data_IF_306043118616
#
_entry.id   IF_306043118616
#
_cell.length_a   1.000
_cell.length_b   1.000
_cell.length_c   1.000
_cell.angle_alpha   90.00
_cell.angle_beta   90.00
_cell.angle_gamma   90.00
#
_symmetry.space_group_name_H-M   'P 1'
#
loop_
_entity.id
_entity.type
_entity.pdbx_description
1 polymer ?
#
# COMPACT_ATOMS: atom_id res chain seq x y z
N UNK A 1 -21.65 8.35 -6.82
CA UNK A 1 -20.63 7.92 -5.35
C UNK A 1 -19.46 8.50 -5.07
N UNK A 2 -19.36 8.53 -3.70
CA UNK A 2 -18.39 8.84 -3.01
C UNK A 2 -17.07 8.18 -2.90
N UNK A 3 -15.20 8.72 -2.88
CA UNK A 3 -14.44 7.66 -2.13
C UNK A 3 -14.14 9.08 -1.08
N UNK A 4 -13.81 8.48 0.11
CA UNK A 4 -13.21 9.23 1.28
C UNK A 4 -11.70 8.81 1.50
N UNK A 5 -10.66 10.00 1.40
CA UNK A 5 -9.35 9.32 2.30
C UNK A 5 -9.02 10.22 3.01
N UNK A 6 -8.10 9.12 3.84
CA UNK A 6 -7.22 10.24 5.19
C UNK A 6 -5.79 11.22 4.81
N UNK A 7 -5.81 11.12 3.43
CA UNK A 7 -4.86 12.14 2.98
C UNK A 7 -5.20 13.34 3.15
N UNK A 8 -5.84 13.72 3.69
CA UNK A 8 -6.26 15.40 4.22
C UNK A 8 -5.45 15.67 5.71
N UNK A 9 -5.36 14.51 6.63
CA UNK A 9 -4.74 14.50 7.80
C UNK A 9 -3.06 15.22 7.93
N UNK A 10 -2.12 14.37 7.67
CA UNK A 10 -0.82 14.38 7.24
C UNK A 10 -0.07 13.66 6.82
N UNK A 11 0.47 14.01 5.16
CA UNK A 11 1.16 13.05 4.64
C UNK A 11 2.61 12.73 4.78
N UNK A 12 3.19 13.44 5.88
CA UNK A 12 4.41 13.42 6.73
C UNK A 12 4.49 12.37 7.83
N UNK A 13 3.11 12.23 8.49
CA UNK A 13 3.09 10.98 9.46
C UNK A 13 3.24 9.76 8.87
N UNK A 14 3.93 8.87 9.57
CA UNK A 14 4.19 7.58 9.81
C UNK A 14 3.12 6.37 9.55
N UNK A 15 1.96 7.10 10.08
CA UNK A 15 0.60 6.79 10.11
C UNK A 15 0.16 6.68 8.83
N UNK A 16 0.56 7.57 7.97
CA UNK A 16 -0.58 7.89 6.87
C UNK A 16 -1.45 6.95 6.31
N UNK A 17 -0.42 5.48 5.80
CA UNK A 17 -1.22 4.31 5.37
C UNK A 17 -1.82 3.90 6.30
N UNK A 18 -1.82 4.42 7.89
CA UNK A 18 -3.06 3.61 8.11
C UNK A 18 -4.49 3.48 8.27
N UNK A 19 -4.97 4.04 7.43
CA UNK A 19 -6.43 4.62 6.93
C UNK A 19 -6.78 5.08 8.22
N UNK A 20 -8.38 5.03 8.64
CA UNK A 20 -9.24 5.69 9.29
C UNK A 20 -8.99 5.40 10.62
N UNK A 21 -8.16 3.88 11.26
CA UNK A 21 -8.07 3.36 12.31
C UNK A 21 -8.10 4.23 13.59
N UNK A 22 -6.81 5.23 12.89
CA UNK A 22 -6.18 6.15 14.35
C UNK A 22 -7.00 7.25 14.47
N UNK A 23 -8.33 7.68 13.26
CA UNK A 23 -8.27 9.07 13.16
C UNK A 23 -9.19 9.02 14.12
N UNK A 24 -9.19 10.60 14.63
CA UNK A 24 -10.39 10.56 16.14
C UNK A 24 -11.82 11.21 15.12
N UNK A 25 -12.80 12.11 15.91
CA UNK A 25 -13.86 12.37 15.12
C UNK A 25 -13.86 13.60 14.42
N UNK A 26 -13.49 14.59 14.56
CA UNK A 26 -12.91 15.68 13.94
C UNK A 26 -12.16 15.42 12.43
N UNK A 27 -10.97 14.68 12.68
CA UNK A 27 -10.07 13.92 11.59
C UNK A 27 -10.97 12.97 10.76
N UNK A 28 -12.33 12.49 11.18
CA UNK A 28 -12.78 12.02 10.12
C UNK A 28 -14.04 12.75 9.38
N UNK A 29 -14.40 14.04 10.06
CA UNK A 29 -15.58 15.20 9.61
C UNK A 29 -14.89 15.74 8.53
N UNK A 30 -13.22 15.97 8.71
CA UNK A 30 -12.48 16.83 7.52
C UNK A 30 -12.46 15.75 6.27
N UNK A 31 -11.76 14.10 6.79
CA UNK A 31 -11.87 13.62 5.47
C UNK A 31 -13.14 13.36 4.53
N UNK A 32 -14.65 13.61 5.51
CA UNK A 32 -15.82 13.04 4.79
C UNK A 32 -16.77 14.41 3.90
N UNK A 33 -15.91 15.72 5.04
CA UNK A 33 -16.07 17.17 3.93
C UNK A 33 -15.32 17.15 2.64
N UNK A 34 -14.03 16.62 2.85
CA UNK A 34 -13.65 16.34 1.52
C UNK A 34 -13.40 14.78 0.79
N UNK A 35 -14.56 14.54 0.42
CA UNK A 35 -14.97 13.02 0.04
C UNK A 35 -14.76 13.63 -1.60
N UNK A 36 -14.13 13.14 -2.77
CA UNK A 36 -13.97 13.21 -3.79
C UNK A 36 -15.39 12.41 -4.41
N UNK A 37 -16.24 13.31 -5.40
CA UNK A 37 -16.97 12.91 -6.44
C UNK A 37 -16.60 12.09 -7.01
N UNK A 38 -17.16 10.74 -7.16
CA UNK A 38 -16.86 9.48 -8.58
C UNK A 38 -17.76 10.17 -9.84
N UNK A 39 -16.92 10.93 -11.02
CA UNK A 39 -17.88 10.41 -12.32
C UNK A 39 -17.90 9.34 -13.23
N UNK A 40 -18.29 9.02 -13.84
CA UNK A 40 -18.70 8.12 -14.42
C UNK A 40 -17.31 7.62 -15.69
N UNK A 41 -16.44 8.40 -15.62
CA UNK A 41 -15.27 8.14 -16.15
C UNK A 41 -14.30 7.96 -14.72
N UNK A 42 -14.58 8.12 -14.19
CA UNK A 42 -13.81 7.59 -13.00
C UNK A 42 -14.00 6.24 -13.03
N UNK A 43 -15.38 5.46 -12.61
CA UNK A 43 -15.70 4.54 -12.47
C UNK A 43 -15.20 3.28 -13.38
N UNK A 44 -14.94 4.00 -15.15
CA UNK A 44 -14.53 3.24 -15.77
C UNK A 44 -13.11 3.03 -15.57
N UNK A 45 -12.14 3.97 -15.33
CA UNK A 45 -10.84 4.00 -15.05
C UNK A 45 -10.83 2.59 -14.28
N UNK A 46 -11.36 2.88 -13.10
CA UNK A 46 -11.31 2.08 -11.79
C UNK A 46 -11.77 0.53 -11.94
N UNK A 47 -12.46 0.41 -13.30
CA UNK A 47 -12.57 -1.01 -13.99
C UNK A 47 -11.56 -1.48 -14.71
N UNK A 48 -10.76 -0.46 -15.53
CA UNK A 48 -9.51 -0.67 -16.36
C UNK A 48 -8.32 -1.21 -15.15
N UNK A 49 -8.57 -0.70 -14.13
CA UNK A 49 -7.09 -0.90 -13.12
C UNK A 49 -7.26 -1.90 -11.88
N UNK A 50 -8.52 -2.53 -12.15
CA UNK A 50 -9.21 -3.70 -11.75
C UNK A 50 -8.84 -4.31 -12.35
N UNK A 51 -8.95 -4.62 -13.41
CA UNK A 51 -9.17 -5.77 -15.04
C UNK A 51 -7.07 -5.78 -14.93
N UNK A 52 -6.41 -4.96 -14.86
CA UNK A 52 -5.40 -5.32 -15.22
C UNK A 52 -4.25 -5.76 -13.95
N UNK A 53 -4.95 -5.19 -12.76
CA UNK A 53 -4.12 -5.63 -11.38
C UNK A 53 -5.26 -6.98 -10.92
N UNK A 54 -6.10 -7.67 -11.64
CA UNK A 54 -6.52 -9.33 -10.87
C UNK A 54 -6.14 -10.17 -12.13
N UNK A 55 -5.48 -9.95 -13.54
CA UNK A 55 -5.01 -10.33 -14.26
C UNK A 55 -3.07 -10.39 -14.14
N UNK A 56 -3.24 -9.65 -13.24
CA UNK A 56 -1.57 -9.64 -13.00
C UNK A 56 -0.57 -9.13 -14.07
N UNK A 57 -1.70 -8.17 -14.78
CA UNK A 57 -1.05 -7.71 -15.87
C UNK A 57 0.17 -6.37 -14.87
N UNK A 58 1.45 -6.56 -14.80
CA UNK A 58 1.72 -5.12 -14.19
C UNK A 58 2.18 -4.50 -14.95
N UNK A 59 2.70 -4.88 -16.47
CA UNK A 59 3.15 -3.72 -17.16
C UNK A 59 1.65 -2.78 -17.58
N UNK A 60 0.68 -3.40 -17.79
CA UNK A 60 -0.77 -2.61 -18.48
C UNK A 60 -1.10 -1.90 -17.18
N UNK A 61 -0.83 -2.43 -15.83
CA UNK A 61 -1.33 -1.62 -14.19
C UNK A 61 -0.45 -0.44 -14.34
N UNK A 62 0.89 -0.76 -14.28
CA UNK A 62 1.91 0.83 -14.41
C UNK A 62 1.98 1.96 -15.63
N UNK A 63 0.95 1.10 -16.94
CA UNK A 63 1.33 2.52 -17.84
C UNK A 63 -0.29 2.89 -17.12
N UNK A 64 -1.54 2.58 -16.72
CA UNK A 64 -2.79 3.59 -16.45
C UNK A 64 -2.11 4.18 -15.00
N UNK A 65 -1.44 3.65 -14.02
CA UNK A 65 -1.01 4.66 -12.93
C UNK A 65 -0.27 5.66 -13.11
N UNK A 66 -0.03 6.06 -14.20
CA UNK A 66 0.75 7.17 -15.25
C UNK A 66 -0.34 8.32 -15.23
N UNK A 67 -1.82 7.99 -15.25
CA UNK A 67 -2.95 9.11 -15.62
C UNK A 67 -2.78 9.49 -14.22
N UNK A 68 -2.94 11.13 -14.01
CA UNK A 68 -3.01 11.33 -13.13
C UNK A 68 -4.88 11.60 -12.66
N UNK A 69 -5.17 10.68 -11.69
CA UNK A 69 -6.85 10.96 -11.30
C UNK A 69 -6.47 11.83 -9.86
N UNK A 70 -7.80 12.49 -10.24
CA UNK A 70 -8.00 13.41 -9.00
C UNK A 70 -9.04 12.01 -8.01
N UNK A 71 -9.64 11.05 -8.96
CA UNK A 71 -10.17 9.97 -7.97
C UNK A 71 -9.18 9.19 -7.29
N UNK A 72 -7.99 8.62 -7.70
CA UNK A 72 -7.13 8.47 -7.24
C UNK A 72 -5.85 8.62 -6.99
N UNK A 73 -5.25 10.00 -5.86
CA UNK A 73 -4.82 10.45 -5.39
C UNK A 73 -3.11 10.15 -5.44
N UNK A 74 -3.13 8.61 -5.15
CA UNK A 74 -1.83 7.73 -4.73
C UNK A 74 -1.89 6.47 -5.88
N UNK A 75 -2.50 6.82 -6.91
CA UNK A 75 -2.57 5.57 -7.96
C UNK A 75 -0.92 5.28 -8.14
N UNK A 76 -0.34 6.30 -8.26
CA UNK A 76 1.50 5.71 -8.79
C UNK A 76 1.89 5.22 -8.09
N UNK A 77 1.77 5.74 -6.99
CA UNK A 77 2.97 5.07 -5.34
C UNK A 77 2.24 3.75 -5.19
N UNK A 78 0.79 3.28 -5.12
CA UNK A 78 0.89 2.32 -4.89
C UNK A 78 0.78 1.35 -5.54
N UNK A 79 0.87 1.47 -6.99
CA UNK A 79 1.05 0.70 -7.99
C UNK A 79 2.21 0.19 -8.30
N UNK A 80 3.20 1.39 -7.73
CA UNK A 80 4.84 1.30 -7.91
C UNK A 80 5.12 0.28 -6.26
N UNK A 81 4.42 0.42 -5.66
CA UNK A 81 4.39 -0.63 -4.45
C UNK A 81 4.08 -2.24 -4.31
N UNK A 82 2.78 -2.17 -5.26
CA UNK A 82 2.36 -3.25 -5.90
C UNK A 82 3.64 -3.81 -6.69
N UNK A 83 4.15 -3.20 -7.46
CA UNK A 83 5.30 -4.00 -8.88
C UNK A 83 6.32 -4.48 -7.68
N UNK A 84 7.03 -3.65 -6.75
CA UNK A 84 7.75 -3.68 -6.24
C UNK A 84 7.77 -4.96 -5.32
N UNK A 85 7.00 -5.76 -4.94
CA UNK A 85 6.89 -7.16 -4.31
C UNK A 85 6.62 -8.25 -5.86
N UNK A 86 6.73 -8.01 -6.81
CA UNK A 86 7.35 -9.00 -8.09
C UNK A 86 8.35 -8.50 -8.91
N UNK A 87 9.95 -8.81 -8.56
CA UNK A 87 11.06 -8.36 -9.33
C UNK A 87 10.73 -9.33 -10.42
N UNK A 88 10.83 -9.08 -12.10
CA UNK A 88 10.77 -9.77 -12.72
C UNK A 88 12.14 -10.82 -12.92
N UNK A 89 13.60 -10.55 -12.63
CA UNK A 89 14.16 -10.91 -12.20
C UNK A 89 14.53 -12.25 -11.01
N UNK A 90 13.10 -12.14 -10.58
CA UNK A 90 12.69 -13.88 -9.34
C UNK A 90 13.61 -13.42 -8.34
N UNK A 91 14.43 -11.73 -8.11
CA UNK A 91 14.96 -11.64 -6.87
C UNK A 91 13.55 -11.58 -5.76
N UNK A 92 13.75 -11.43 -4.73
CA UNK A 92 13.08 -11.44 -3.08
C UNK A 92 12.39 -9.79 -3.86
N UNK A 93 10.83 -9.77 -3.47
CA UNK A 93 10.41 -8.66 -3.54
C UNK A 93 11.13 -7.88 -2.91
N UNK A 94 10.38 -6.49 -2.73
CA UNK A 94 10.58 -5.65 -1.68
C UNK A 94 10.50 -5.46 -0.26
N UNK A 95 9.17 -6.16 0.15
CA UNK A 95 8.96 -6.54 1.13
C UNK A 95 9.85 -7.93 2.20
N UNK A 96 10.17 -8.69 0.80
CA UNK A 96 10.94 -9.74 1.58
C UNK A 96 12.54 -9.22 1.97
N UNK A 97 12.87 -8.33 1.36
CA UNK A 97 13.79 -7.34 1.47
C UNK A 97 14.32 -6.81 2.57
N UNK A 98 13.61 -5.92 3.03
CA UNK A 98 12.73 -5.39 3.96
C UNK A 98 12.73 -5.93 5.71
N UNK A 99 12.17 -7.22 5.29
CA UNK A 99 12.11 -7.93 6.52
C UNK A 99 13.53 -8.47 6.28
N UNK A 100 14.35 -8.95 5.65
CA UNK A 100 15.51 -9.75 5.71
C UNK A 100 16.44 -8.95 6.83
N UNK A 101 16.11 -7.38 6.15
CA UNK A 101 17.04 -6.45 6.93
C UNK A 101 16.68 -6.19 8.16
N UNK A 102 15.58 -5.96 8.87
CA UNK A 102 15.03 -5.80 10.23
C UNK A 102 15.60 -7.37 10.55
N UNK A 103 15.22 -8.13 10.10
CA UNK A 103 16.26 -9.62 11.00
C UNK A 103 17.58 -9.71 11.17
N UNK A 104 18.00 -8.76 10.64
CA UNK A 104 19.58 -9.12 10.29
C UNK A 104 20.50 -8.27 11.19
N UNK A 105 19.07 -6.79 11.69
CA UNK A 105 20.06 -5.47 12.03
C UNK A 105 18.99 -4.86 13.33
N UNK A 106 18.06 -5.32 13.56
CA UNK A 106 17.18 -4.76 14.13
C UNK A 106 16.71 -6.17 15.10
N UNK A 107 16.07 -7.16 14.97
CA UNK A 107 14.85 -8.36 15.69
C UNK A 107 14.53 -9.28 14.73
N UNK A 108 15.02 -10.61 15.76
CA UNK A 108 14.20 -11.56 14.79
C UNK A 108 12.81 -11.93 15.44
N UNK A 109 12.44 -11.16 16.61
CA UNK A 109 11.02 -10.91 17.35
C UNK A 109 9.91 -10.83 16.25
N UNK A 110 9.03 -11.34 15.70
CA UNK A 110 7.75 -11.17 14.42
C UNK A 110 7.05 -9.97 15.22
N UNK A 111 6.40 -9.33 16.44
CA UNK A 111 5.97 -8.18 16.99
C UNK A 111 7.23 -6.76 16.46
N UNK A 112 8.26 -6.97 17.05
CA UNK A 112 9.26 -5.71 16.58
C UNK A 112 9.32 -5.94 15.01
N UNK A 113 9.32 -6.86 14.27
CA UNK A 113 9.50 -6.79 13.05
C UNK A 113 8.06 -6.56 12.34
N UNK A 114 7.16 -7.06 13.11
CA UNK A 114 5.66 -6.35 12.45
C UNK A 114 5.97 -4.66 12.76
N UNK A 115 5.61 -4.02 14.00
CA UNK A 115 6.20 -2.48 13.93
C UNK A 115 7.04 -1.96 13.13
N UNK A 116 8.27 -2.65 12.90
CA UNK A 116 9.59 -1.88 12.17
C UNK A 116 9.16 -2.13 10.67
N UNK A 117 8.39 -2.86 9.90
CA UNK A 117 7.91 -3.24 8.56
C UNK A 117 7.36 -2.00 8.60
N UNK A 118 5.97 -1.72 9.35
CA UNK A 118 5.22 -0.87 9.36
C UNK A 118 5.20 0.25 9.50
N UNK A 119 6.95 1.29 10.29
CA UNK A 119 7.46 2.34 10.17
C UNK A 119 7.86 2.49 8.98
N UNK A 120 8.58 1.34 8.16
CA UNK A 120 9.34 1.60 6.98
C UNK A 120 8.29 1.58 5.52
N UNK A 121 7.67 0.96 5.61
CA UNK A 121 6.93 0.15 4.70
C UNK A 121 5.34 0.34 4.45
N UNK A 122 4.25 0.75 5.32
CA UNK A 122 3.32 0.88 5.49
C UNK A 122 2.31 1.23 4.11
N UNK A 123 3.15 1.74 2.72
CA UNK A 123 2.59 1.72 1.96
C UNK A 123 2.05 0.53 1.25
N UNK A 124 2.37 -0.75 1.81
CA UNK A 124 1.79 -1.91 1.59
C UNK A 124 0.32 -2.29 2.29
N UNK A 125 -0.06 -1.85 3.05
CA UNK A 125 -0.99 -2.42 3.80
C UNK A 125 -0.92 -3.45 4.54
N UNK A 126 -0.45 -4.31 4.55
CA UNK A 126 -0.43 -5.57 4.80
C UNK A 126 -0.83 -5.65 6.31
N UNK A 127 -1.90 -6.48 6.12
CA UNK A 127 -1.94 -7.30 7.95
C UNK A 127 -0.95 -8.03 8.43
N UNK A 128 -1.15 -8.63 9.72
CA UNK A 128 -0.39 -9.22 10.65
C UNK A 128 -0.19 -10.70 10.41
N UNK A 129 -1.36 -11.44 9.31
CA UNK A 129 -1.23 -12.88 9.35
C UNK A 129 -0.25 -12.99 7.37
N UNK A 130 -0.53 -11.47 6.82
CA UNK A 130 0.04 -11.33 5.02
C UNK A 130 1.55 -11.06 5.67
N UNK A 131 1.82 -10.49 6.65
CA UNK A 131 3.42 -9.99 6.67
C UNK A 131 4.22 -11.21 7.35
N UNK A 132 3.33 -11.88 8.34
CA UNK A 132 3.99 -13.02 8.98
C UNK A 132 3.74 -14.09 7.83
N UNK A 133 3.05 -14.56 6.95
CA UNK A 133 3.78 -15.11 6.09
C UNK A 133 4.97 -14.95 5.38
N UNK A 134 5.06 -13.59 5.30
CA UNK A 134 6.47 -13.18 4.63
C UNK A 134 7.51 -13.40 5.36
N UNK A 135 6.99 -13.17 6.46
CA UNK A 135 8.66 -13.08 7.48
C UNK A 135 8.66 -14.85 7.68
N UNK A 136 7.96 -15.67 7.55
CA UNK A 136 7.85 -17.29 7.77
C UNK A 136 8.50 -17.45 6.78
N UNK A 137 8.71 -17.17 5.53
CA UNK A 137 9.14 -17.62 4.38
C UNK A 137 10.35 -16.98 4.53
N UNK A 138 10.79 -15.38 4.47
CA UNK A 138 12.41 -15.42 4.92
C UNK A 138 12.90 -15.74 6.01
N UNK A 139 12.16 -16.46 6.89
CA UNK A 139 13.21 -17.30 8.41
C UNK A 139 13.57 -18.82 7.87
N UNK A 140 12.85 -19.39 7.11
CA UNK A 140 12.92 -20.92 6.85
C UNK A 140 13.79 -20.88 5.05
N UNK A 141 14.25 -19.42 4.79
CA UNK A 141 15.50 -19.54 3.94
C UNK A 141 16.80 -19.13 4.31
N UNK A 142 17.04 -18.64 5.90
CA UNK A 142 18.04 -18.73 6.54
C UNK A 142 18.80 -19.93 7.11
#
# INVERSE_FOLDING_TARGET
VFAVYTSYLDKTSKQFWNGFGPANSDELKVCYANRISLSKADIHFGQQLWKAYKNGNLEELTNLSKHQSLAFPYLQEVVKAHVDRFPKDGTKGRPEKVIEDITKNISTDFHKVFKEFWNRESIYGFGDTQLKSLYDKVMHYR
#
